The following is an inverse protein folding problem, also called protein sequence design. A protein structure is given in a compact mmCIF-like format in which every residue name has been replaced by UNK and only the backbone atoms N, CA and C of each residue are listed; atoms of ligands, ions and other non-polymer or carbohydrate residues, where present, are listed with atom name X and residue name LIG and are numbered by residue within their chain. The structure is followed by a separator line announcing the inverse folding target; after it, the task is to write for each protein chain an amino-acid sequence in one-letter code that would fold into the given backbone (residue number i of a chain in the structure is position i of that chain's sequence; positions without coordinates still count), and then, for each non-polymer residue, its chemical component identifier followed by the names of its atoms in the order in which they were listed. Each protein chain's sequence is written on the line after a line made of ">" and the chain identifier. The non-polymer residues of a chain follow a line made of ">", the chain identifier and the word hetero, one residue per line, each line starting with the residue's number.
data_IF_778895319916
#
_entry.id   IF_778895319916
#
_cell.length_a   1.000
_cell.length_b   1.000
_cell.length_c   1.000
_cell.angle_alpha   90.00
_cell.angle_beta   90.00
_cell.angle_gamma   90.00
#
_symmetry.space_group_name_H-M   'P 1'
#
loop_
_entity.id
_entity.type
_entity.pdbx_description
1 polymer ?
#
# COMPACT_ATOMS: atom_id res chain seq x y z
N UNK A 1 -20.09 -13.27 21.57
CA UNK A 1 -18.50 -12.45 21.27
C UNK A 1 -17.67 -12.04 20.19
N UNK A 2 -17.45 -13.01 19.21
CA UNK A 2 -17.49 -13.05 17.48
C UNK A 2 -18.33 -11.98 16.68
N UNK A 3 -19.27 -12.42 17.01
CA UNK A 3 -20.62 -11.96 15.95
C UNK A 3 -20.75 -10.63 16.10
N UNK A 4 -20.34 -10.24 18.25
CA UNK A 4 -20.66 -8.60 18.69
C UNK A 4 -19.32 -7.98 18.44
N UNK A 5 -18.67 -8.35 18.41
CA UNK A 5 -17.41 -7.85 17.34
C UNK A 5 -17.72 -6.87 16.28
N UNK A 6 -18.12 -8.27 15.01
CA UNK A 6 -18.30 -7.57 13.87
C UNK A 6 -19.38 -6.78 13.55
N UNK A 7 -20.40 -6.86 14.32
CA UNK A 7 -21.52 -6.09 14.34
C UNK A 7 -21.03 -4.59 14.80
N UNK A 8 -20.27 -4.79 15.88
CA UNK A 8 -20.11 -3.25 16.40
C UNK A 8 -18.78 -2.81 15.14
N UNK A 9 -18.22 -3.33 14.68
CA UNK A 9 -17.05 -3.27 13.72
C UNK A 9 -17.81 -2.50 12.41
N UNK A 10 -19.22 -2.99 12.27
CA UNK A 10 -19.99 -2.62 11.10
C UNK A 10 -21.21 -0.93 11.52
N UNK A 11 -21.04 -1.31 12.77
CA UNK A 11 -22.05 0.11 13.03
C UNK A 11 -20.74 1.08 13.20
N UNK A 12 -19.63 1.11 14.03
CA UNK A 12 -18.66 1.75 13.88
C UNK A 12 -18.10 2.65 12.46
N UNK A 13 -17.84 1.40 11.52
CA UNK A 13 -17.57 2.21 9.80
C UNK A 13 -19.07 2.70 9.36
N UNK A 14 -20.46 2.06 9.65
CA UNK A 14 -21.38 2.86 9.04
C UNK A 14 -21.08 4.23 9.65
N UNK A 15 -21.10 4.62 11.42
CA UNK A 15 -21.20 5.56 11.80
C UNK A 15 -20.32 6.89 11.29
N UNK A 16 -18.76 6.33 11.14
CA UNK A 16 -17.77 6.85 10.37
C UNK A 16 -18.16 7.84 9.33
N UNK A 17 -18.60 6.59 8.44
CA UNK A 17 -19.44 7.56 6.82
C UNK A 17 -19.97 8.05 6.85
N UNK A 18 -21.14 7.98 7.61
CA UNK A 18 -22.15 9.12 8.05
C UNK A 18 -21.50 10.41 8.64
N UNK A 19 -21.00 10.30 9.47
CA UNK A 19 -19.81 11.63 9.87
C UNK A 19 -19.09 12.39 9.18
N UNK A 20 -18.45 11.65 8.26
CA UNK A 20 -17.45 12.24 7.31
C UNK A 20 -18.46 13.06 6.31
N UNK A 21 -19.52 12.15 5.55
CA UNK A 21 -20.45 12.64 4.74
C UNK A 21 -21.35 13.86 4.98
N UNK A 22 -21.60 13.88 6.59
CA UNK A 22 -22.25 15.27 6.73
C UNK A 22 -21.27 16.22 7.72
N UNK A 23 -20.07 15.66 8.37
CA UNK A 23 -19.08 16.79 8.04
C UNK A 23 -18.25 17.59 6.70
N UNK A 24 -17.79 16.69 5.65
CA UNK A 24 -17.60 16.35 4.55
C UNK A 24 -18.05 16.34 3.64
N UNK A 25 -19.08 16.95 2.89
CA UNK A 25 -19.82 16.52 1.99
C UNK A 25 -19.32 16.45 0.44
N UNK A 26 -18.37 17.17 0.42
CA UNK A 26 -17.48 16.86 -0.68
C UNK A 26 -16.52 15.91 -0.90
N UNK A 27 -16.32 15.47 0.25
CA UNK A 27 -15.12 14.38 -0.24
C UNK A 27 -15.72 12.80 -0.25
N UNK A 28 -14.78 11.96 -1.02
CA UNK A 28 -15.32 11.01 -1.49
C UNK A 28 -13.94 10.13 -1.81
N UNK A 29 -14.45 8.83 -1.91
CA UNK A 29 -13.69 7.70 -1.74
C UNK A 29 -12.50 7.87 -3.17
N UNK A 30 -12.92 8.76 -4.40
CA UNK A 30 -12.40 8.99 -5.19
C UNK A 30 -11.41 10.70 -5.13
N UNK A 31 -11.67 11.34 -4.04
CA UNK A 31 -10.96 12.50 -3.83
C UNK A 31 -10.39 13.19 -2.70
N UNK A 32 -10.49 11.99 -1.87
CA UNK A 32 -10.04 12.21 -0.34
C UNK A 32 -9.04 10.98 -0.61
N UNK A 33 -8.03 11.64 0.02
CA UNK A 33 -6.76 11.14 0.31
C UNK A 33 -6.31 10.19 1.49
N UNK A 34 -7.50 9.82 2.08
CA UNK A 34 -7.41 9.02 3.37
C UNK A 34 -7.00 10.05 4.41
N UNK A 35 -7.03 11.39 4.51
CA UNK A 35 -6.46 12.19 5.68
C UNK A 35 -7.28 12.29 6.61
N UNK A 36 -7.73 11.34 7.48
CA UNK A 36 -8.56 11.55 8.31
C UNK A 36 -7.48 10.42 9.86
N UNK A 37 -7.32 11.13 10.32
CA UNK A 37 -6.51 10.94 11.85
C UNK A 37 -7.53 12.16 13.08
N UNK A 38 -8.39 12.08 13.19
CA UNK A 38 -8.98 13.12 14.27
C UNK A 38 -10.63 12.68 14.25
N UNK A 39 -11.32 12.93 15.34
CA UNK A 39 -12.73 12.47 15.24
C UNK A 39 -12.80 11.14 16.07
N UNK A 40 -14.01 11.37 17.39
CA UNK A 40 -14.11 9.99 17.85
C UNK A 40 -14.58 9.16 17.39
N UNK A 41 -15.27 9.76 16.11
CA UNK A 41 -15.69 8.45 15.19
C UNK A 41 -14.30 7.66 14.26
N UNK A 42 -13.61 8.48 14.19
CA UNK A 42 -12.50 7.53 13.42
C UNK A 42 -11.88 6.61 14.48
N UNK A 43 -11.71 7.33 15.54
CA UNK A 43 -11.00 6.65 17.23
C UNK A 43 -11.86 5.24 17.15
N UNK A 44 -12.96 5.24 17.30
CA UNK A 44 -13.95 4.40 17.76
C UNK A 44 -13.96 3.16 16.76
N UNK A 45 -13.82 3.71 15.16
CA UNK A 45 -13.39 2.53 14.06
C UNK A 45 -12.07 2.07 14.37
N UNK A 46 -11.25 2.65 14.19
CA UNK A 46 -9.73 1.97 14.46
C UNK A 46 -10.38 0.91 15.61
N UNK A 47 -10.37 1.53 16.68
CA UNK A 47 -10.60 0.49 18.05
C UNK A 47 -11.11 -0.45 18.00
N UNK A 48 -12.61 -0.70 17.08
CA UNK A 48 -13.21 -1.63 16.50
C UNK A 48 -12.41 -2.48 15.43
N UNK A 49 -11.32 -2.47 14.51
CA UNK A 49 -10.71 -2.96 13.42
C UNK A 49 -9.53 -3.59 14.69
N UNK A 50 -9.12 -2.98 15.79
CA UNK A 50 -8.35 -3.61 16.37
C UNK A 50 -8.51 -4.93 17.10
N UNK A 51 -9.73 -4.72 18.30
CA UNK A 51 -10.34 -5.45 18.67
C UNK A 51 -11.08 -6.86 17.68
N UNK A 52 -10.75 -6.50 16.33
CA UNK A 52 -11.51 -7.46 16.00
C UNK A 52 -10.66 -8.32 15.06
N UNK A 53 -9.36 -7.94 15.30
CA UNK A 53 -7.69 -8.31 14.74
C UNK A 53 -7.19 -9.30 16.01
N UNK A 54 -7.28 -8.76 16.85
CA UNK A 54 -6.81 -9.57 18.34
C UNK A 54 -8.03 -10.31 19.24
N UNK A 55 -9.14 -10.14 18.88
CA UNK A 55 -10.23 -11.10 19.35
C UNK A 55 -11.24 -12.18 18.61
N UNK A 56 -10.56 -11.95 17.23
CA UNK A 56 -11.40 -13.06 16.42
C UNK A 56 -10.49 -13.75 15.51
N UNK A 57 -10.67 -14.71 14.72
CA UNK A 57 -10.39 -15.48 13.69
C UNK A 57 -10.20 -14.87 12.66
N UNK A 58 -9.30 -14.71 11.59
CA UNK A 58 -9.91 -14.66 10.18
C UNK A 58 -10.74 -15.58 9.35
N UNK A 59 -10.33 -16.71 9.77
CA UNK A 59 -11.49 -17.81 8.96
C UNK A 59 -13.21 -17.28 9.52
N UNK A 60 -13.29 -16.81 10.05
CA UNK A 60 -14.97 -16.24 10.67
C UNK A 60 -14.74 -15.04 10.16
N UNK A 61 -14.19 -14.15 9.48
CA UNK A 61 -14.10 -13.02 8.69
C UNK A 61 -15.84 -13.25 7.45
N UNK A 62 -16.58 -12.43 7.49
CA UNK A 62 -17.62 -12.47 6.30
C UNK A 62 -17.18 -11.70 5.24
N UNK A 63 -17.44 -11.25 4.19
CA UNK A 63 -17.49 -10.36 3.12
C UNK A 63 -17.80 -8.81 3.77
N UNK A 64 -18.82 -8.89 4.59
CA UNK A 64 -18.82 -7.58 5.02
C UNK A 64 -17.52 -7.12 6.04
N UNK A 65 -17.25 -7.90 6.65
CA UNK A 65 -15.86 -7.64 7.62
C UNK A 65 -15.15 -7.53 7.12
N UNK A 66 -14.88 -8.12 6.02
CA UNK A 66 -13.55 -7.74 5.42
C UNK A 66 -13.62 -6.14 4.80
N UNK A 67 -14.46 -6.11 4.05
CA UNK A 67 -14.73 -4.55 2.94
C UNK A 67 -14.91 -3.64 4.25
N UNK A 68 -15.38 -3.63 5.15
CA UNK A 68 -15.12 -2.97 6.70
C UNK A 68 -13.71 -2.62 6.78
N UNK A 69 -13.05 -3.82 7.18
CA UNK A 69 -11.82 -3.33 7.40
C UNK A 69 -10.69 -2.70 6.26
N UNK A 70 -10.94 -3.37 5.17
CA UNK A 70 -10.18 -2.64 3.93
C UNK A 70 -10.47 -1.19 3.89
N UNK A 71 -11.60 -0.61 4.09
CA UNK A 71 -12.37 0.89 4.20
C UNK A 71 -12.03 1.10 5.47
N UNK A 72 -11.40 0.63 6.87
CA UNK A 72 -10.65 1.40 7.69
C UNK A 72 -9.38 1.76 7.79
N UNK A 73 -8.57 0.76 7.33
CA UNK A 73 -7.26 0.67 6.69
C UNK A 73 -7.43 1.76 5.60
N UNK A 74 -7.44 2.08 4.48
CA UNK A 74 -7.70 3.10 3.81
C UNK A 74 -7.80 4.58 3.99
N UNK A 75 -8.64 4.39 5.14
CA UNK A 75 -8.61 5.62 6.24
C UNK A 75 -7.55 5.87 7.25
N UNK A 76 -6.93 5.17 7.77
CA UNK A 76 -5.46 5.05 8.22
C UNK A 76 -4.02 5.06 7.74
N UNK A 77 -4.41 5.83 6.62
CA UNK A 77 -3.49 5.20 5.76
C UNK A 77 -2.65 6.86 6.40
N UNK A 78 -2.51 7.88 7.11
CA UNK A 78 -1.02 8.48 7.59
C UNK A 78 -0.83 8.04 9.04
N UNK A 79 -1.22 7.49 9.42
CA UNK A 79 -0.83 6.52 10.91
C UNK A 79 -0.94 5.34 11.07
N UNK A 80 -0.89 4.90 9.90
CA UNK A 80 -0.53 3.08 9.65
C UNK A 80 -1.02 2.26 10.73
N UNK A 81 -1.91 2.85 11.73
CA UNK A 81 -1.68 2.04 13.39
C UNK A 81 -2.32 0.61 12.91
N UNK A 82 -3.22 0.20 12.35
CA UNK A 82 -3.80 -1.07 11.30
C UNK A 82 -2.98 -1.30 11.17
N UNK A 83 -2.28 -1.26 9.61
CA UNK A 83 -1.26 -1.68 9.32
C UNK A 83 -0.03 -2.25 10.37
N UNK A 84 0.64 -1.70 11.05
CA UNK A 84 1.37 -1.81 12.22
C UNK A 84 0.92 -3.17 13.47
N UNK A 85 -0.41 -2.84 13.27
CA UNK A 85 -1.31 -3.69 14.05
C UNK A 85 -1.25 -4.82 13.56
N UNK A 86 -1.25 -4.98 11.93
CA UNK A 86 -1.48 -6.73 11.07
C UNK A 86 0.34 -7.29 10.96
N UNK A 87 1.24 -6.50 11.95
CA UNK A 87 2.58 -7.29 11.73
C UNK A 87 2.58 -8.45 12.90
N UNK A 88 1.95 -8.58 13.54
CA UNK A 88 1.35 -9.57 14.62
C UNK A 88 0.69 -10.38 14.22
N UNK A 89 -0.34 -9.95 13.38
CA UNK A 89 -1.52 -10.73 13.10
C UNK A 89 -1.75 -11.53 11.48
N UNK A 90 -0.19 -12.52 11.48
CA UNK A 90 0.00 -12.80 10.00
C UNK A 90 -1.55 -13.58 9.37
N UNK A 91 -2.34 -14.17 9.92
CA UNK A 91 -3.38 -15.34 9.21
C UNK A 91 -4.12 -13.53 8.88
N UNK A 92 -4.34 -12.83 9.79
CA UNK A 92 -5.21 -11.01 8.98
C UNK A 92 -4.60 -10.52 7.96
N UNK A 93 -3.32 -10.00 8.25
CA UNK A 93 -2.29 -9.81 7.26
C UNK A 93 -2.54 -10.43 5.67
N UNK A 94 -2.19 -11.76 5.73
CA UNK A 94 -2.08 -12.17 4.75
C UNK A 94 -3.95 -12.42 3.67
N UNK A 95 -4.94 -12.52 4.77
CA UNK A 95 -6.03 -12.65 4.17
C UNK A 95 -6.70 -11.02 3.68
N UNK A 96 -6.54 -10.42 4.43
CA UNK A 96 -6.62 -8.56 4.12
C UNK A 96 -5.74 -8.05 3.03
N UNK A 97 -4.36 -8.42 2.85
CA UNK A 97 -4.00 -8.54 1.61
C UNK A 97 -4.59 -8.84 0.29
N UNK A 98 -4.48 -10.42 0.51
CA UNK A 98 -5.30 -10.68 -0.65
C UNK A 98 -7.12 -10.67 -1.12
N UNK A 99 -7.39 -9.73 -0.18
CA UNK A 99 -8.65 -9.33 -0.72
C UNK A 99 -8.27 -7.80 -1.24
N UNK A 100 -7.22 -7.02 -0.44
CA UNK A 100 -7.27 -5.59 -0.84
C UNK A 100 -6.63 -5.83 -2.53
N UNK A 101 -6.46 -6.76 -2.99
CA UNK A 101 -6.24 -6.83 -4.72
C UNK A 101 -7.83 -6.40 -5.36
N UNK A 102 -8.80 -7.03 -5.51
CA UNK A 102 -9.89 -6.83 -5.77
C UNK A 102 -10.62 -5.56 -4.88
N UNK A 103 -10.44 -5.05 -4.38
CA UNK A 103 -11.11 -3.65 -3.39
C UNK A 103 -10.87 -2.50 -4.35
N UNK A 104 -11.96 -1.63 -3.95
CA UNK A 104 -11.98 -0.03 -4.88
C UNK A 104 -10.71 1.15 -4.17
N UNK A 105 -10.56 0.34 -2.99
CA UNK A 105 -9.84 1.16 -2.11
C UNK A 105 -8.26 1.62 -1.86
N UNK A 106 -8.13 2.16 -2.94
CA UNK A 106 -6.64 2.29 -3.34
C UNK A 106 -5.47 2.45 -2.26
N UNK A 107 -6.05 3.38 -1.21
CA UNK A 107 -5.39 3.38 -0.02
C UNK A 107 -5.30 2.01 0.86
N UNK A 108 -5.82 1.19 0.56
CA UNK A 108 -5.41 0.25 1.49
C UNK A 108 -4.29 -0.99 0.44
N UNK A 109 -4.42 -0.68 -0.56
CA UNK A 109 -3.92 -1.46 -1.71
C UNK A 109 -2.16 -0.76 -1.71
N UNK A 110 -1.87 0.35 -1.70
CA UNK A 110 -0.60 0.68 -1.38
C UNK A 110 -0.09 0.24 -0.11
N UNK A 111 -0.71 0.69 0.77
CA UNK A 111 -0.27 0.06 2.30
C UNK A 111 0.11 -0.99 2.28
N UNK A 112 -0.69 -2.34 1.96
CA UNK A 112 -0.27 -3.66 1.66
C UNK A 112 0.56 -3.83 0.78
N UNK A 113 0.97 -3.34 -0.29
CA UNK A 113 2.05 -3.12 -1.72
C UNK A 113 2.91 -2.62 -0.53
N UNK A 114 3.52 -1.63 0.27
CA UNK A 114 4.71 -1.26 1.02
C UNK A 114 5.09 -2.06 1.64
N UNK A 115 4.52 -2.76 3.23
CA UNK A 115 4.15 -3.94 3.89
C UNK A 115 4.83 -4.81 3.39
N UNK A 116 4.08 -5.54 2.44
CA UNK A 116 4.78 -7.36 1.94
C UNK A 116 6.10 -7.23 1.72
N UNK A 117 6.72 -6.09 1.55
CA UNK A 117 7.92 -6.34 1.14
C UNK A 117 8.56 -6.76 2.52
N UNK A 118 8.39 -6.32 3.89
CA UNK A 118 9.00 -6.60 5.48
C UNK A 118 8.30 -7.84 5.74
N UNK A 119 7.24 -8.26 5.22
CA UNK A 119 6.06 -9.14 6.04
C UNK A 119 6.79 -10.61 6.04
N UNK A 120 7.11 -10.88 7.63
CA UNK A 120 7.75 -12.63 7.79
C UNK A 120 6.27 -13.25 7.92
N UNK A 121 6.04 -14.12 6.84
CA UNK A 121 4.88 -15.11 6.83
C UNK A 121 5.47 -16.15 6.11
N UNK A 122 5.11 -17.49 6.37
CA UNK A 122 5.50 -18.66 5.37
C UNK A 122 3.98 -18.56 4.18
N UNK A 123 3.16 -17.50 4.42
CA UNK A 123 1.93 -17.54 3.11
C UNK A 123 2.95 -16.78 2.18
N UNK A 124 2.97 -17.66 0.70
CA UNK A 124 3.53 -17.11 -0.28
C UNK A 124 2.27 -15.59 -0.68
N UNK A 125 2.64 -14.38 -0.55
CA UNK A 125 1.99 -13.55 -1.12
C UNK A 125 2.16 -12.62 -2.78
N UNK A 126 2.92 -13.58 -3.38
CA UNK A 126 4.29 -13.21 -4.39
C UNK A 126 2.70 -12.66 -5.61
N UNK A 127 1.60 -13.87 -5.69
CA UNK A 127 0.89 -13.53 -6.28
C UNK A 127 0.27 -11.73 -6.60
N UNK A 128 -0.29 -12.14 -4.90
CA UNK A 128 -0.97 -10.24 -4.71
C UNK A 128 -0.08 -9.08 -4.97
N UNK A 129 1.20 -9.29 -5.19
CA UNK A 129 2.58 -8.18 -5.56
C UNK A 129 2.31 -7.78 -6.93
N UNK A 130 2.48 -9.49 -8.12
CA UNK A 130 2.20 -9.23 -9.43
C UNK A 130 0.72 -8.50 -9.86
N UNK A 131 -0.20 -8.65 -8.74
CA UNK A 131 -1.35 -8.02 -9.34
C UNK A 131 -1.75 -6.71 -8.45
N UNK A 132 -0.74 -5.83 -7.69
CA UNK A 132 -0.33 -4.84 -7.02
C UNK A 132 0.41 -3.66 -8.46
N UNK A 133 1.59 -4.79 -8.94
CA UNK A 133 2.21 -3.81 -9.89
C UNK A 133 2.07 -3.80 -11.43
N UNK A 134 0.79 -4.00 -11.53
CA UNK A 134 -0.34 -4.27 -12.41
C UNK A 134 -1.65 -3.16 -12.56
N UNK A 135 -1.75 -2.69 -11.02
CA UNK A 135 -2.82 -2.26 -10.21
C UNK A 135 -3.37 -1.01 -11.32
N UNK A 136 -2.63 0.05 -11.70
CA UNK A 136 -3.08 0.88 -12.39
C UNK A 136 -2.80 2.39 -12.29
N UNK A 137 -2.34 1.61 -11.13
CA UNK A 137 -1.86 2.94 -9.77
C UNK A 137 -0.74 3.21 -9.92
N UNK A 138 0.01 4.63 -10.12
CA UNK A 138 1.23 4.70 -10.63
C UNK A 138 1.66 4.43 -8.55
N UNK A 139 1.30 5.09 -7.66
CA UNK A 139 1.43 5.02 -5.97
C UNK A 139 1.65 3.81 -5.79
N UNK A 140 0.69 2.58 -5.93
CA UNK A 140 0.87 1.25 -5.72
C UNK A 140 1.46 0.51 -6.25
N UNK A 141 2.09 0.94 -7.49
CA UNK A 141 2.77 -0.12 -8.35
C UNK A 141 4.16 0.33 -7.65
N UNK A 142 4.63 1.37 -7.69
CA UNK A 142 6.03 1.53 -6.90
C UNK A 142 6.13 1.38 -5.69
N UNK A 143 4.94 0.92 -4.98
CA UNK A 143 4.98 0.65 -3.47
C UNK A 143 5.28 -0.93 -3.57
N UNK A 144 4.59 -1.81 -5.20
CA UNK A 144 4.61 -3.35 -4.90
C UNK A 144 6.09 -3.19 -5.70
N UNK A 145 7.13 -2.22 -6.80
CA UNK A 145 7.91 -2.74 -6.62
C UNK A 145 9.63 -2.80 -6.08
N UNK A 146 8.85 -1.88 -4.38
CA UNK A 146 9.68 -1.73 -3.89
C UNK A 146 9.81 -3.17 -3.00
N UNK A 147 8.88 -3.30 -2.32
CA UNK A 147 8.57 -4.48 -2.05
C UNK A 147 9.22 -5.80 -2.49
N UNK A 148 9.08 -5.81 -3.79
CA UNK A 148 9.53 -7.26 -5.11
C UNK A 148 10.97 -7.06 -4.69
N UNK A 149 11.60 -5.88 -4.14
CA UNK A 149 13.17 -6.15 -4.33
C UNK A 149 13.33 -6.27 -3.21
N UNK A 150 12.99 -6.22 -1.94
CA UNK A 150 12.86 -7.17 -0.79
C UNK A 150 12.90 -8.64 -1.05
N UNK A 151 11.59 -9.34 -1.74
CA UNK A 151 11.67 -10.60 -1.58
C UNK A 151 12.22 -11.50 -2.57
N UNK A 152 12.06 -10.68 -4.29
CA UNK A 152 12.78 -11.20 -5.26
C UNK A 152 13.79 -10.65 -6.13
N UNK A 153 14.56 -9.99 -5.38
CA UNK A 153 15.82 -8.75 -6.10
C UNK A 153 15.95 -9.15 -7.96
N UNK A 154 16.07 -10.57 -8.65
CA UNK A 154 15.84 -10.91 -9.50
C UNK A 154 15.09 -10.09 -10.75
N UNK A 155 13.86 -10.68 -10.24
CA UNK A 155 12.60 -10.04 -10.85
C UNK A 155 12.27 -8.82 -10.55
N UNK A 156 12.76 -8.16 -9.59
CA UNK A 156 12.53 -6.93 -8.89
C UNK A 156 13.44 -5.98 -10.32
N UNK A 157 14.82 -6.33 -10.47
CA UNK A 157 15.69 -5.52 -11.31
C UNK A 157 14.65 -5.86 -13.03
N UNK A 158 13.95 -6.93 -13.15
CA UNK A 158 13.80 -6.80 -14.56
C UNK A 158 12.32 -5.85 -14.44
N UNK A 159 11.54 -5.59 -13.67
CA UNK A 159 10.47 -4.91 -13.40
C UNK A 159 11.08 -3.35 -13.31
N UNK A 160 12.29 -3.08 -12.49
CA UNK A 160 12.37 -1.83 -12.71
C UNK A 160 12.79 -1.36 -13.96
N UNK A 161 13.91 -2.27 -14.47
CA UNK A 161 13.56 -1.68 -16.39
C UNK A 161 12.34 -1.40 -16.78
N UNK A 162 11.28 -2.22 -16.91
CA UNK A 162 10.29 -2.08 -17.29
C UNK A 162 9.72 -1.08 -17.23
N UNK A 163 9.92 -0.20 -15.39
CA UNK A 163 9.14 0.51 -15.04
C UNK A 163 9.64 1.78 -15.48
N UNK A 164 11.21 2.01 -15.29
CA UNK A 164 12.04 2.88 -16.43
C UNK A 164 11.76 3.28 -18.02
N UNK A 165 11.36 2.63 -18.18
CA UNK A 165 11.22 2.93 -19.95
C UNK A 165 9.64 2.44 -20.32
N UNK A 166 8.68 2.35 -19.89
CA UNK A 166 7.38 2.15 -19.90
C UNK A 166 6.34 3.05 -20.57
N UNK A 167 6.90 4.35 -19.87
CA UNK A 167 5.96 5.97 -19.98
C UNK A 167 4.51 5.77 -19.91
N UNK A 168 4.26 5.54 -19.07
CA UNK A 168 2.61 4.95 -19.11
C UNK A 168 1.79 6.36 -18.58
N UNK A 169 2.82 6.85 -17.19
CA UNK A 169 1.60 8.59 -16.65
C UNK A 169 2.02 9.44 -17.26
N UNK A 170 1.55 10.79 -16.63
CA UNK A 170 1.53 11.86 -17.68
C UNK A 170 2.76 12.42 -16.18
N UNK A 171 2.95 11.84 -15.42
CA UNK A 171 3.97 12.06 -14.31
C UNK A 171 5.04 11.14 -13.81
N UNK A 172 5.66 10.21 -14.81
CA UNK A 172 6.63 8.57 -14.57
C UNK A 172 7.58 9.17 -13.96
N UNK A 173 7.90 10.26 -13.44
CA UNK A 173 9.33 11.14 -12.83
C UNK A 173 9.51 9.86 -11.52
N UNK A 174 8.81 9.89 -10.58
CA UNK A 174 8.18 9.17 -9.59
C UNK A 174 8.76 7.76 -9.57
N UNK A 175 8.32 7.21 -10.52
CA UNK A 175 8.05 5.51 -11.01
C UNK A 175 9.62 5.33 -11.88
N UNK A 176 10.17 6.09 -12.26
CA UNK A 176 11.90 6.40 -12.77
C UNK A 176 12.52 6.55 -11.71
N UNK A 177 12.27 7.25 -10.46
CA UNK A 177 12.89 7.39 -9.20
C UNK A 177 13.18 6.26 -8.41
N UNK A 178 12.29 5.67 -8.50
CA UNK A 178 11.81 4.07 -7.71
C UNK A 178 12.47 2.85 -8.33
N UNK A 179 12.20 2.65 -9.77
CA UNK A 179 13.24 1.89 -10.37
C UNK A 179 14.77 2.28 -10.55
N UNK A 180 15.41 3.60 -10.26
CA UNK A 180 16.57 3.56 -9.44
C UNK A 180 17.36 2.90 -8.54
N UNK A 181 15.96 3.23 -7.71
CA UNK A 181 16.30 2.82 -6.09
C UNK A 181 16.41 1.39 -6.04
N UNK A 182 15.65 0.95 -6.72
CA UNK A 182 15.26 -0.59 -6.38
C UNK A 182 16.57 -1.23 -7.91
N UNK A 183 16.97 -0.61 -8.32
CA UNK A 183 18.11 -0.77 -9.25
C UNK A 183 20.05 -0.92 -8.33
N UNK A 184 19.47 0.39 -7.59
CA UNK A 184 20.54 0.17 -6.67
C UNK A 184 20.65 -0.61 -5.46
N UNK A 185 19.31 -1.51 -4.93
CA UNK A 185 19.48 -1.83 -4.08
C UNK A 185 19.49 -3.61 -4.50
N UNK A 186 19.17 -3.47 -4.99
CA UNK A 186 19.50 -5.15 -5.90
C UNK A 186 20.81 -5.31 -6.22
N UNK A 187 21.39 -4.76 -6.71
CA UNK A 187 23.02 -4.28 -6.96
C UNK A 187 23.18 -4.42 -8.52
N UNK A 188 22.18 -3.93 -9.23
CA UNK A 188 22.17 -4.37 -10.79
C UNK A 188 22.91 -3.50 -11.83
N UNK A 189 23.81 -4.22 -12.38
CA UNK A 189 24.65 -3.79 -13.44
C UNK A 189 24.36 -2.91 -14.39
N UNK A 190 23.27 -2.83 -14.53
CA UNK A 190 22.28 -1.88 -15.05
C UNK A 190 22.35 -0.52 -14.76
N UNK A 191 22.47 -0.52 -13.22
CA UNK A 191 22.35 0.59 -12.81
C UNK A 191 23.04 2.26 -13.14
N UNK A 192 23.99 1.95 -13.62
CA UNK A 192 24.95 3.19 -14.39
C UNK A 192 24.21 3.35 -15.66
N UNK A 193 24.11 2.78 -16.32
CA UNK A 193 23.05 3.41 -17.72
C UNK A 193 21.64 3.75 -17.05
N UNK A 194 21.34 3.69 -16.81
CA UNK A 194 19.74 3.84 -16.08
C UNK A 194 20.09 5.42 -15.33
N UNK A 195 21.56 5.33 -14.03
CA UNK A 195 21.84 6.79 -13.81
C UNK A 195 22.24 7.91 -14.85
N UNK A 196 22.37 7.21 -16.00
CA UNK A 196 23.06 8.37 -16.78
C UNK A 196 21.68 9.17 -17.98
N UNK A 197 21.11 8.27 -17.61
CA UNK A 197 19.58 8.59 -18.51
C UNK A 197 18.87 9.72 -17.84
N UNK A 198 18.65 9.17 -16.42
CA UNK A 198 17.93 9.97 -15.38
C UNK A 198 18.88 11.65 -15.65
N UNK A 199 20.46 11.50 -15.45
CA UNK A 199 20.98 12.59 -15.46
C UNK A 199 20.68 13.42 -16.40
N UNK A 200 20.40 13.13 -17.58
CA UNK A 200 19.89 13.70 -19.36
C UNK A 200 18.42 13.94 -19.00
N UNK A 201 17.68 13.45 -18.49
CA UNK A 201 16.20 13.94 -18.36
C UNK A 201 16.00 15.32 -17.81
N UNK A 202 14.44 15.70 -18.44
CA UNK A 202 14.44 16.96 -18.32
C UNK A 202 13.89 17.51 -16.97
N UNK A 203 13.34 16.47 -15.97
CA UNK A 203 12.96 16.14 -14.74
C UNK A 203 14.29 16.45 -13.48
N UNK A 204 13.78 18.23 -13.17
CA UNK A 204 15.04 18.21 -11.94
C UNK A 204 15.13 17.38 -10.60
N UNK A 205 13.86 16.52 -10.55
CA UNK A 205 13.39 15.60 -9.07
C UNK A 205 14.50 14.18 -9.47
N UNK A 206 14.53 13.59 -10.94
CA UNK A 206 14.64 12.87 -11.57
C UNK A 206 16.43 12.73 -11.14
N UNK A 207 16.81 13.93 -11.78
CA UNK A 207 18.58 14.11 -11.62
C UNK A 207 18.75 14.33 -10.58
N UNK A 208 18.24 14.78 -9.85
CA UNK A 208 18.58 14.68 -7.89
C UNK A 208 18.60 13.22 -7.48
N UNK A 209 17.35 12.41 -8.08
CA UNK A 209 17.46 11.42 -7.52
C UNK A 209 18.71 10.58 -7.94
N UNK A 210 18.88 10.43 -9.48
CA UNK A 210 20.34 9.76 -9.71
C UNK A 210 21.69 10.49 -9.19
N UNK A 211 21.39 11.85 -8.96
CA UNK A 211 22.86 11.90 -8.12
C UNK A 211 22.60 11.78 -6.55
N UNK A 212 21.54 11.52 -6.30
CA UNK A 212 21.58 11.14 -4.87
C UNK A 212 22.30 9.96 -4.67
N UNK A 213 22.03 8.91 -5.73
CA UNK A 213 22.37 7.48 -5.28
C UNK A 213 24.10 7.79 -5.98
N UNK A 214 24.13 7.99 -7.04
CA UNK A 214 25.56 8.18 -7.48
C UNK A 214 26.63 8.17 -6.05
N UNK A 215 26.04 9.33 -5.26
CA UNK A 215 27.09 9.48 -4.03
C UNK A 215 26.99 8.57 -2.79
N UNK A 216 26.16 7.35 -3.24
CA UNK A 216 25.89 5.85 -2.67
C UNK A 216 27.03 4.87 -2.77
N UNK A 217 27.47 5.09 -4.43
CA UNK A 217 28.15 3.74 -4.78
C UNK A 217 29.59 4.20 -5.11
#
# INVERSE_FOLDING_TARGET
>A
MAADLKSALHDSVQNFKNWVKEAYPNMTEQNDNGEYVYGAEYDDMISCVINTIEDTSPEDADAVTVDDMLYAIARDNESNVIADTLEDHPKWFSLLCRKSADTGYINAKWQFADKIGEYKCSDDLTDVLYAFLESGDEYTERMALRSLGKICPEQAEQYAVKFFERNIYEADQYQKMMALEVLYETGSDKLVYYLQKAESSDSPYLKRCAADIRRKL
#
